data_IF_442524422569
#
_entry.id   IF_442524422569
#
_cell.length_a   1.000
_cell.length_b   1.000
_cell.length_c   1.000
_cell.angle_alpha   90.00
_cell.angle_beta   90.00
_cell.angle_gamma   90.00
#
_symmetry.space_group_name_H-M   'P 1'
#
loop_
_entity.id
_entity.type
_entity.pdbx_description
1 polymer ?
#
# COMPACT_ATOMS: atom_id res chain seq x y z
N UNK A 1 0.71 -25.54 2.90
CA UNK A 1 -0.22 -26.62 3.18
C UNK A 1 0.65 -28.15 2.99
N UNK A 2 0.58 -29.20 4.04
CA UNK A 2 2.12 -30.23 3.41
C UNK A 2 1.01 -31.80 3.36
N UNK A 3 1.51 -32.73 2.50
CA UNK A 3 0.88 -33.78 2.26
C UNK A 3 1.23 -35.13 2.32
N UNK A 4 1.20 -36.53 2.41
CA UNK A 4 1.63 -37.21 2.44
C UNK A 4 1.54 -37.91 1.31
N UNK A 5 1.95 -39.13 0.70
CA UNK A 5 1.71 -39.82 -0.20
C UNK A 5 0.56 -40.95 0.40
N UNK A 6 0.78 -40.95 1.70
CA UNK A 6 0.09 -42.28 2.21
C UNK A 6 -1.42 -41.64 3.28
N UNK A 7 -1.31 -40.39 2.58
CA UNK A 7 -2.79 -39.56 3.36
C UNK A 7 -3.78 -40.04 3.17
N UNK A 8 -4.84 -40.51 4.08
CA UNK A 8 -5.78 -40.88 3.76
C UNK A 8 -7.23 -39.57 3.45
N UNK A 9 -8.12 -40.42 2.69
CA UNK A 9 -9.18 -39.08 1.74
C UNK A 9 -9.63 -38.42 2.94
N UNK A 10 -10.00 -38.52 4.06
CA UNK A 10 -10.56 -37.53 5.22
C UNK A 10 -9.58 -36.68 5.38
N UNK A 11 -8.38 -37.03 5.28
CA UNK A 11 -7.29 -36.08 5.85
C UNK A 11 -7.31 -35.44 4.58
N UNK A 12 -7.00 -35.50 3.51
CA UNK A 12 -6.63 -34.97 1.85
C UNK A 12 -7.98 -34.00 2.03
N UNK A 13 -9.35 -34.26 2.29
CA UNK A 13 -10.28 -33.49 2.82
C UNK A 13 -10.12 -31.97 3.78
N UNK A 14 -9.81 -32.84 4.70
CA UNK A 14 -9.73 -31.34 5.73
C UNK A 14 -8.29 -30.47 5.24
N UNK A 15 -7.30 -31.19 4.55
CA UNK A 15 -6.31 -30.36 4.06
C UNK A 15 -7.14 -29.32 2.56
N UNK A 16 -8.31 -29.82 2.15
CA UNK A 16 -8.48 -28.89 1.02
C UNK A 16 -9.45 -27.91 1.96
N UNK A 17 -10.46 -27.79 2.94
CA UNK A 17 -10.67 -26.77 3.21
C UNK A 17 -10.04 -26.32 3.65
N UNK A 18 -8.85 -26.75 4.42
CA UNK A 18 -7.48 -25.66 5.14
C UNK A 18 -7.16 -24.50 3.61
N UNK A 19 -6.91 -25.23 2.72
CA UNK A 19 -6.44 -24.25 1.69
C UNK A 19 -7.22 -23.55 0.87
N UNK A 20 -8.55 -23.61 1.24
CA UNK A 20 -9.91 -22.73 0.31
C UNK A 20 -9.61 -21.74 2.06
N UNK A 21 -9.69 -22.01 3.22
CA UNK A 21 -9.78 -20.84 4.14
C UNK A 21 -8.69 -19.68 3.79
N UNK A 22 -7.50 -20.62 3.45
CA UNK A 22 -6.41 -19.51 2.89
C UNK A 22 -6.24 -18.73 2.47
N UNK A 23 -6.64 -19.26 0.78
CA UNK A 23 -7.36 -18.37 -0.33
C UNK A 23 -8.18 -17.09 -0.07
N UNK A 24 -9.63 -17.82 0.65
CA UNK A 24 -10.62 -16.75 0.68
C UNK A 24 -9.66 -15.42 1.84
N UNK A 25 -8.81 -15.91 2.86
CA UNK A 25 -7.96 -15.00 3.40
C UNK A 25 -7.12 -14.13 2.93
N UNK A 26 -6.99 -15.01 1.17
CA UNK A 26 -5.97 -13.93 0.37
C UNK A 26 -4.45 -14.49 0.41
N UNK A 27 -3.79 -15.39 1.30
CA UNK A 27 -2.72 -15.90 1.74
C UNK A 27 -2.33 -17.07 0.33
N UNK A 28 -1.18 -16.69 0.13
CA UNK A 28 -0.67 -17.59 -0.94
C UNK A 28 -0.54 -18.92 -0.25
N UNK A 29 -0.92 -19.76 -1.02
CA UNK A 29 -0.96 -21.39 -0.33
C UNK A 29 0.19 -22.09 -1.29
N UNK A 30 1.26 -22.85 -0.69
CA UNK A 30 2.25 -23.22 -1.02
C UNK A 30 1.75 -25.01 -0.21
N UNK A 31 1.75 -25.39 -1.65
CA UNK A 31 1.57 -27.20 -1.71
C UNK A 31 2.64 -28.12 -1.67
N UNK A 32 2.71 -28.71 -0.97
CA UNK A 32 3.81 -29.78 -0.73
C UNK A 32 3.11 -31.02 -0.50
N UNK A 33 3.50 -32.10 -1.12
CA UNK A 33 4.05 -33.76 -1.10
C UNK A 33 5.33 -33.91 -0.90
N UNK A 34 5.45 -34.44 0.27
CA UNK A 34 6.78 -35.08 0.45
C UNK A 34 6.91 -36.93 0.46
N UNK A 35 7.80 -36.72 -0.56
CA UNK A 35 7.89 -38.25 -0.85
C UNK A 35 9.11 -38.81 0.31
N UNK A 36 9.13 -39.97 1.13
CA UNK A 36 9.83 -40.52 2.07
C UNK A 36 10.93 -41.79 1.36
N UNK A 37 11.86 -41.86 1.39
CA UNK A 37 12.58 -42.85 0.77
C UNK A 37 12.52 -44.08 -0.36
N UNK A 38 11.24 -45.19 0.05
CA UNK A 38 10.98 -45.41 -0.45
C UNK A 38 10.27 -45.71 -1.52
N UNK A 39 9.16 -44.34 -0.91
CA UNK A 39 8.25 -43.81 -1.79
C UNK A 39 8.21 -42.76 -2.84
N UNK A 40 9.46 -42.39 -3.39
CA UNK A 40 9.74 -42.13 -4.38
C UNK A 40 9.62 -42.65 -5.88
N UNK A 41 8.89 -44.42 -5.48
CA UNK A 41 8.14 -44.84 -6.70
C UNK A 41 6.97 -44.57 -6.78
N UNK A 42 6.56 -43.18 -5.91
CA UNK A 42 4.91 -43.49 -5.80
C UNK A 42 4.77 -42.07 -6.51
N UNK A 43 5.47 -41.66 -7.23
CA UNK A 43 4.93 -40.47 -7.52
C UNK A 43 3.88 -40.13 -8.12
N UNK A 44 3.22 -40.85 -8.70
CA UNK A 44 1.99 -40.99 -9.90
C UNK A 44 0.47 -40.74 -8.25
N UNK A 45 1.23 -41.44 -7.50
CA UNK A 45 0.16 -40.95 -6.54
C UNK A 45 0.01 -38.91 -6.10
N UNK A 46 1.38 -38.57 -5.49
CA UNK A 46 1.78 -37.29 -5.23
C UNK A 46 1.28 -36.41 -6.41
N UNK A 47 1.23 -36.77 -7.61
CA UNK A 47 1.26 -36.22 -9.19
C UNK A 47 -0.58 -36.10 -9.21
N UNK A 48 -1.00 -37.26 -9.18
CA UNK A 48 -2.91 -37.35 -9.34
C UNK A 48 -3.32 -36.51 -8.29
N UNK A 49 -2.89 -36.35 -6.70
CA UNK A 49 -3.41 -35.64 -5.60
C UNK A 49 -3.15 -33.90 -6.42
N UNK A 50 -1.64 -33.78 -6.70
CA UNK A 50 -1.87 -32.16 -6.84
C UNK A 50 -2.52 -31.46 -8.21
N UNK A 51 -2.87 -33.13 -9.48
CA UNK A 51 -3.87 -32.42 -10.21
C UNK A 51 -5.38 -32.70 -9.67
N UNK A 52 -5.39 -33.30 -8.89
CA UNK A 52 -6.96 -32.93 -8.13
C UNK A 52 -7.35 -31.49 -7.17
N UNK A 53 -5.84 -31.23 -6.64
CA UNK A 53 -6.04 -29.71 -5.60
C UNK A 53 -6.38 -29.08 -6.45
N UNK A 54 -5.69 -29.23 -8.44
CA UNK A 54 -5.75 -27.99 -9.19
C UNK A 54 -6.64 -27.91 -9.73
N UNK A 55 -7.61 -28.85 -9.59
CA UNK A 55 -9.16 -29.07 -10.68
C UNK A 55 -9.96 -28.59 -9.48
N UNK A 56 -9.76 -28.50 -7.86
CA UNK A 56 -10.50 -28.19 -7.24
C UNK A 56 -10.50 -26.62 -6.98
N UNK A 57 -9.19 -26.09 -6.95
CA UNK A 57 -9.00 -24.72 -6.62
C UNK A 57 -8.96 -23.73 -8.23
N UNK A 58 -9.65 -24.46 -9.20
CA UNK A 58 -9.57 -23.60 -10.60
C UNK A 58 -9.82 -22.45 -10.68
N UNK A 59 -11.12 -22.31 -9.60
CA UNK A 59 -12.46 -21.22 -9.95
C UNK A 59 -12.03 -20.29 -8.33
N UNK A 60 -10.96 -20.41 -7.76
CA UNK A 60 -10.52 -19.79 -6.74
C UNK A 60 -9.46 -19.31 -6.62
N UNK A 61 -8.44 -19.91 -7.19
CA UNK A 61 -6.94 -19.86 -7.34
C UNK A 61 -6.75 -19.64 -8.71
N UNK A 62 -5.25 -18.61 -8.98
CA UNK A 62 -4.42 -19.18 -10.18
C UNK A 62 -3.00 -19.67 -9.51
N UNK A 63 -2.82 -21.23 -10.75
CA UNK A 63 -1.68 -20.91 -10.84
C UNK A 63 -0.23 -20.20 -10.83
N UNK A 64 0.55 -19.67 -10.03
CA UNK A 64 1.67 -19.02 -10.46
C UNK A 64 2.75 -20.36 -10.24
N UNK A 65 3.19 -21.06 -10.16
CA UNK A 65 4.55 -22.15 -10.48
C UNK A 65 3.59 -23.51 -10.56
N UNK A 66 3.47 -23.84 -11.41
CA UNK A 66 3.24 -25.83 -12.16
C UNK A 66 3.96 -26.53 -10.86
N UNK A 67 2.89 -28.15 -10.89
CA UNK A 67 3.65 -29.05 -9.91
C UNK A 67 4.80 -29.11 -10.77
N UNK A 68 6.09 -29.10 -9.80
CA UNK A 68 7.79 -29.56 -9.74
C UNK A 68 8.19 -29.89 -8.96
N UNK A 69 8.74 -30.95 -9.08
CA UNK A 69 9.86 -32.22 -8.07
C UNK A 69 10.97 -31.20 -7.66
N UNK A 70 11.15 -31.05 -6.63
CA UNK A 70 12.18 -30.19 -5.90
C UNK A 70 12.93 -31.02 -4.90
N UNK A 71 13.58 -32.05 -5.91
CA UNK A 71 14.57 -33.37 -4.84
C UNK A 71 13.48 -33.92 -4.69
N UNK A 72 12.86 -34.10 -2.89
CA UNK A 72 12.31 -35.25 -2.29
C UNK A 72 10.97 -34.39 -2.30
N UNK A 73 10.43 -33.29 -2.69
CA UNK A 73 8.90 -32.73 -3.07
C UNK A 73 8.61 -32.50 -3.92
N UNK A 74 7.27 -32.83 -4.16
CA UNK A 74 6.78 -32.17 -4.89
C UNK A 74 5.59 -30.99 -4.85
N UNK A 75 6.16 -29.65 -5.45
CA UNK A 75 5.15 -28.45 -4.31
C UNK A 75 4.73 -27.85 -5.98
N UNK A 76 3.60 -27.03 -5.34
CA UNK A 76 2.97 -26.14 -6.18
C UNK A 76 2.59 -24.74 -5.38
N UNK A 77 2.39 -23.99 -6.23
CA UNK A 77 2.31 -22.42 -5.70
C UNK A 77 0.35 -22.00 -6.30
N UNK A 78 -0.03 -21.78 -5.08
CA UNK A 78 -1.85 -21.31 -5.50
C UNK A 78 -1.37 -19.87 -5.21
N UNK A 79 -2.06 -18.61 -5.89
CA UNK A 79 -2.22 -17.69 -5.41
C UNK A 79 -3.80 -17.14 -5.76
N UNK A 80 -4.39 -16.37 -4.34
CA UNK A 80 -5.95 -16.08 -4.40
C UNK A 80 -6.13 -14.81 -5.62
N UNK A 81 -7.15 -15.43 -6.30
CA UNK A 81 -7.93 -14.30 -7.35
C UNK A 81 -8.01 -12.57 -6.35
N UNK A 82 -9.03 -12.89 -5.02
CA UNK A 82 -9.52 -12.25 -4.60
C UNK A 82 -8.53 -10.76 -3.54
N UNK A 83 -7.20 -11.10 -3.61
CA UNK A 83 -6.42 -10.36 -2.77
C UNK A 83 -5.55 -9.38 -3.43
N UNK A 84 -4.97 -9.73 -4.47
CA UNK A 84 -4.84 -8.69 -5.38
C UNK A 84 -5.54 -7.67 -5.84
N UNK A 85 -7.10 -7.72 -5.24
CA UNK A 85 -8.16 -6.23 -5.59
C UNK A 85 -8.11 -6.16 -4.14
N UNK A 86 -7.96 -6.85 -2.75
CA UNK A 86 -7.86 -6.06 -1.21
C UNK A 86 -6.91 -5.50 -1.11
N UNK A 87 -5.44 -5.13 -1.39
CA UNK A 87 -4.36 -5.07 -1.11
C UNK A 87 -4.12 -4.07 -2.04
N UNK A 88 -4.53 -4.06 -3.44
CA UNK A 88 -4.05 -2.69 -4.06
C UNK A 88 -5.81 -1.91 -3.69
N UNK A 89 -6.74 -2.09 -3.31
CA UNK A 89 -7.75 -0.73 -2.59
C UNK A 89 -6.90 -0.32 -1.48
N UNK A 90 -6.47 -1.22 -0.60
CA UNK A 90 -5.80 -0.33 0.53
C UNK A 90 -4.64 0.00 0.33
N UNK A 91 -3.49 -0.05 -0.47
CA UNK A 91 -2.70 0.61 -0.88
C UNK A 91 -2.86 1.82 -1.66
N UNK A 92 -4.04 2.08 -2.57
CA UNK A 92 -4.84 3.06 -3.07
C UNK A 92 -4.86 3.67 -2.44
N UNK A 93 -6.17 3.56 -1.36
CA UNK A 93 -6.34 4.45 0.19
C UNK A 93 -5.08 5.42 1.16
N UNK A 94 -4.40 4.51 0.90
CA UNK A 94 -3.29 4.63 2.32
C UNK A 94 -2.04 5.84 1.11
N UNK A 95 -2.19 5.61 -0.19
CA UNK A 95 -1.37 6.67 -1.10
C UNK A 95 -1.96 8.23 -0.98
N UNK A 96 -3.75 7.69 -1.28
CA UNK A 96 -4.16 9.25 -1.35
C UNK A 96 -4.60 9.99 0.11
N UNK A 97 -4.58 9.05 1.32
CA UNK A 97 -4.14 9.66 2.40
C UNK A 97 -2.67 11.03 3.05
N UNK A 98 -1.22 10.19 2.38
CA UNK A 98 -0.45 10.65 2.17
C UNK A 98 -0.39 11.85 1.25
N UNK A 99 -1.03 11.70 -0.44
CA UNK A 99 -1.28 13.18 -0.85
C UNK A 99 -1.79 14.20 -0.48
N UNK A 100 -2.62 13.58 0.92
CA UNK A 100 -3.91 14.23 1.31
C UNK A 100 -3.74 15.50 2.26
N UNK A 101 -2.29 14.83 2.94
CA UNK A 101 -1.51 15.69 4.09
C UNK A 101 -0.45 16.26 3.83
N UNK A 102 0.48 15.91 2.95
CA UNK A 102 1.10 16.82 1.89
C UNK A 102 0.80 18.63 1.02
N UNK A 103 -0.17 18.74 1.24
CA UNK A 103 -1.43 19.69 0.82
C UNK A 103 -1.26 20.76 2.27
N UNK A 104 -1.55 20.14 3.18
CA UNK A 104 -1.61 21.48 4.03
C UNK A 104 -0.40 22.25 4.90
N UNK A 105 0.94 21.30 4.25
CA UNK A 105 2.50 22.11 4.89
C UNK A 105 2.49 23.60 3.95
N UNK A 106 2.10 23.21 3.01
CA UNK A 106 2.34 24.21 1.42
C UNK A 106 1.26 25.44 1.95
N UNK A 107 0.34 25.66 2.72
CA UNK A 107 -0.35 26.46 2.92
C UNK A 107 -0.37 27.12 4.23
N UNK A 108 0.31 26.63 4.81
CA UNK A 108 0.47 27.28 6.26
C UNK A 108 2.30 28.02 5.85
N UNK A 109 3.39 27.36 5.29
CA UNK A 109 4.32 28.17 4.93
C UNK A 109 4.03 29.56 3.35
N UNK A 110 3.38 29.50 3.03
CA UNK A 110 3.13 30.55 1.75
C UNK A 110 2.17 31.89 2.67
N UNK A 111 1.45 31.14 3.91
CA UNK A 111 0.86 32.21 4.51
C UNK A 111 1.64 33.43 5.59
N UNK A 112 2.86 32.79 6.12
CA UNK A 112 3.56 33.37 6.97
C UNK A 112 4.79 34.40 6.17
N UNK A 113 5.43 34.38 5.05
CA UNK A 113 5.57 34.86 4.05
C UNK A 113 5.32 36.37 3.46
N UNK A 114 3.79 35.74 3.36
CA UNK A 114 3.11 37.19 2.98
C UNK A 114 2.84 37.92 4.39
N UNK A 115 2.74 38.04 4.94
CA UNK A 115 2.09 38.42 6.19
C UNK A 115 3.33 39.19 7.24
N UNK A 116 4.53 38.75 6.71
CA UNK A 116 5.77 39.62 6.77
C UNK A 116 5.99 40.76 6.33
N UNK A 117 6.08 40.55 5.01
CA UNK A 117 6.45 41.48 3.79
C UNK A 117 4.75 42.35 3.79
N UNK A 118 3.76 41.99 4.35
CA UNK A 118 2.72 43.12 4.12
C UNK A 118 2.79 43.88 5.33
N UNK A 119 3.84 43.64 6.65
CA UNK A 119 3.85 44.30 7.59
C UNK A 119 5.07 45.08 7.72
N UNK A 120 6.09 44.78 7.43
CA UNK A 120 6.85 45.36 6.30
C UNK A 120 6.62 47.00 5.45
N UNK A 121 5.80 46.80 4.48
CA UNK A 121 5.73 47.93 3.73
C UNK A 121 4.38 48.70 4.93
N UNK A 122 3.68 48.46 5.22
CA UNK A 122 2.70 49.27 6.37
C UNK A 122 4.00 50.27 7.35
N UNK A 123 4.96 49.72 8.10
CA UNK A 123 5.63 50.29 9.29
C UNK A 123 6.40 51.40 7.95
N UNK A 124 6.77 50.94 6.56
CA UNK A 124 7.75 51.95 5.97
C UNK A 124 6.62 53.05 5.15
N UNK A 125 5.12 52.83 5.50
CA UNK A 125 4.36 53.97 5.10
C UNK A 125 4.35 54.75 6.57
N UNK A 126 4.06 54.52 7.20
CA UNK A 126 3.73 54.77 8.70
C UNK A 126 4.94 55.91 8.97
N UNK A 127 6.27 55.70 8.74
CA UNK A 127 7.41 56.46 9.42
C UNK A 127 7.59 58.03 8.26
N UNK A 128 6.41 58.16 7.55
CA UNK A 128 6.54 59.51 6.45
C UNK A 128 5.28 60.47 6.98
N UNK A 129 4.87 60.54 8.04
CA UNK A 129 3.72 61.57 8.02
C UNK A 129 3.62 62.18 9.72
N UNK A 130 4.74 62.96 9.93
CA UNK A 130 4.88 63.58 11.18
C UNK A 130 5.47 64.98 10.59
N UNK A 131 4.58 65.79 10.43
CA UNK A 131 4.92 67.30 11.02
C UNK A 131 4.16 68.04 9.33
N UNK A 132 2.25 68.62 10.46
CA UNK A 132 1.70 69.72 9.59
C UNK A 132 2.59 70.71 9.92
N UNK A 133 1.59 71.93 8.29
CA UNK A 133 2.58 73.22 8.15
C UNK A 133 1.77 73.94 9.22
N UNK A 134 2.30 75.29 9.29
CA UNK A 134 1.44 76.42 9.64
C UNK A 134 0.99 77.29 10.62
N UNK A 135 2.23 78.52 10.95
CA UNK A 135 1.68 79.95 11.77
C UNK A 135 2.15 80.68 10.83
N UNK A 136 1.54 81.68 10.25
CA UNK A 136 0.94 82.24 9.20
C UNK A 136 1.68 83.27 9.76
N UNK A 137 1.57 84.07 8.35
CA UNK A 137 0.98 85.98 8.37
C UNK A 137 1.97 86.82 9.18
N UNK A 138 3.34 87.58 8.18
CA UNK A 138 3.00 88.79 7.05
C UNK A 138 3.65 90.29 8.04
N UNK A 139 3.62 91.17 7.17
CA UNK A 139 4.45 90.93 6.06
C UNK A 139 5.72 92.34 5.92
N UNK A 140 5.98 92.55 4.70
CA UNK A 140 6.93 93.36 4.60
C UNK A 140 6.36 95.09 4.24
N UNK A 141 6.85 95.76 4.63
CA UNK A 141 7.77 97.18 4.14
C UNK A 141 7.93 97.88 5.19
N UNK A 142 9.56 99.02 4.99
CA UNK A 142 9.67 100.13 5.25
C UNK A 142 10.29 100.92 6.12
N UNK A 143 11.32 101.55 5.77
CA UNK A 143 12.18 102.36 5.59
C UNK A 143 12.43 103.13 7.48
N UNK A 144 13.54 103.44 7.49
CA UNK A 144 14.61 104.40 8.25
C UNK A 144 15.10 104.19 9.65
#
# INVERSE_FOLDING_TARGET
VRLHPRTSEHDVQVRIRQARGFLDHGDKVLVSCIFKGREMAHREFGDRLIQRFKAEFALEAKIEKEPSMEGTRLTMLLTPLAQDVKKKLQKEAEAKRLQAEGKDESAHHRRVITREEAERERLAKEGAAAAPESAGAEPAKSKN
#
